data_IF_006228963443
#
_entry.id   IF_006228963443
#
_cell.length_a   1.000
_cell.length_b   1.000
_cell.length_c   1.000
_cell.angle_alpha   90.00
_cell.angle_beta   90.00
_cell.angle_gamma   90.00
#
_symmetry.space_group_name_H-M   'P 1'
#
loop_
_entity.id
_entity.type
_entity.pdbx_description
1 polymer ?
#
# COMPACT_ATOMS: atom_id res chain seq x y z
N UNK A 1 2.70 -8.45 -2.36
CA UNK A 1 3.44 -7.55 -3.17
C UNK A 1 2.32 -7.64 -4.56
N UNK A 2 2.45 -9.05 -5.19
CA UNK A 2 1.45 -9.25 -5.76
C UNK A 2 0.10 -8.91 -5.75
N UNK A 3 -0.77 -9.26 -4.66
CA UNK A 3 -2.13 -8.59 -4.48
C UNK A 3 -2.24 -7.24 -4.32
N UNK A 4 -1.70 -6.39 -3.72
CA UNK A 4 -1.44 -4.96 -3.77
C UNK A 4 -1.20 -4.29 -5.32
N UNK A 5 -0.27 -5.24 -6.03
CA UNK A 5 0.01 -4.31 -7.60
C UNK A 5 -1.34 -5.19 -8.21
N UNK A 6 -2.01 -6.17 -8.14
CA UNK A 6 -3.59 -6.48 -8.68
C UNK A 6 -4.45 -5.32 -8.45
N UNK A 7 -4.86 -4.97 -6.92
CA UNK A 7 -5.55 -4.19 -6.13
C UNK A 7 -5.03 -2.63 -6.99
N UNK A 8 -4.02 -1.92 -6.98
CA UNK A 8 -3.51 -0.69 -7.39
C UNK A 8 -3.82 -0.32 -8.81
N UNK A 9 -3.62 -1.48 -9.83
CA UNK A 9 -4.09 -1.60 -10.92
C UNK A 9 -5.07 -1.72 -11.44
N UNK A 10 -5.89 -2.21 -10.91
CA UNK A 10 -7.52 -2.26 -10.96
C UNK A 10 -8.21 -1.11 -10.63
N UNK A 11 -8.03 -0.62 -9.64
CA UNK A 11 -8.13 0.36 -9.36
C UNK A 11 -7.82 1.85 -9.89
N UNK A 12 -6.60 2.29 -10.52
CA UNK A 12 -6.10 3.07 -11.17
C UNK A 12 -6.71 2.80 -12.45
N UNK A 13 -6.81 2.02 -13.11
CA UNK A 13 -7.49 1.94 -14.51
C UNK A 13 -9.16 2.43 -14.29
N UNK A 14 -9.63 2.07 -13.38
CA UNK A 14 -11.05 2.55 -13.05
C UNK A 14 -11.37 3.60 -12.88
N UNK A 15 -10.14 4.66 -11.87
CA UNK A 15 -10.37 5.86 -11.68
C UNK A 15 -9.69 6.76 -12.94
N UNK A 16 -9.14 6.24 -14.05
CA UNK A 16 -8.48 7.18 -15.06
C UNK A 16 -9.66 6.72 -16.00
N UNK A 17 -10.49 5.59 -15.99
CA UNK A 17 -11.56 5.52 -17.00
C UNK A 17 -12.90 6.84 -16.89
N UNK A 18 -13.52 6.38 -15.06
CA UNK A 18 -14.07 7.39 -14.81
C UNK A 18 -14.12 8.80 -15.03
N UNK A 19 -12.61 9.66 -14.47
CA UNK A 19 -11.90 11.07 -14.65
C UNK A 19 -12.32 10.88 -16.06
N UNK A 20 -11.80 10.46 -17.00
CA UNK A 20 -11.94 11.09 -18.64
C UNK A 20 -13.40 10.83 -19.01
N UNK A 21 -14.17 10.06 -18.74
CA UNK A 21 -15.59 10.04 -19.01
C UNK A 21 -16.20 11.29 -18.75
N UNK A 22 -15.85 11.25 -17.10
CA UNK A 22 -16.42 12.75 -16.72
C UNK A 22 -16.09 13.84 -17.43
N UNK A 23 -14.99 13.85 -18.13
CA UNK A 23 -14.27 14.96 -19.08
C UNK A 23 -14.87 14.92 -20.20
N UNK A 24 -15.54 13.92 -20.32
CA UNK A 24 -15.91 13.82 -21.96
C UNK A 24 -15.37 13.22 -22.86
N UNK A 25 -14.16 12.88 -22.58
CA UNK A 25 -13.03 12.37 -23.75
C UNK A 25 -13.37 11.17 -24.07
N UNK A 26 -12.34 10.28 -24.78
CA UNK A 26 -12.91 8.70 -25.06
C UNK A 26 -11.73 8.62 -24.16
N UNK A 27 -12.05 7.19 -23.39
CA UNK A 27 -11.24 6.73 -22.16
C UNK A 27 -9.75 5.81 -23.12
N UNK A 28 -10.34 5.45 -24.08
CA UNK A 28 -9.69 4.00 -24.70
C UNK A 28 -8.20 4.41 -25.04
N UNK A 29 -8.36 5.89 -25.67
CA UNK A 29 -6.85 6.24 -25.98
C UNK A 29 -6.19 6.12 -25.00
N UNK A 30 -6.75 6.43 -23.75
CA UNK A 30 -5.61 7.10 -22.57
C UNK A 30 -5.36 5.70 -21.65
N UNK A 31 -6.29 4.94 -21.51
CA UNK A 31 -5.82 3.51 -21.35
C UNK A 31 -4.88 2.82 -21.91
N UNK A 32 -4.49 2.65 -23.20
CA UNK A 32 -3.92 2.05 -24.01
C UNK A 32 -2.49 2.87 -23.88
N UNK A 33 -1.97 3.97 -23.19
CA UNK A 33 -0.89 4.32 -22.49
C UNK A 33 -0.13 3.57 -21.50
N UNK A 34 -0.74 2.85 -20.92
CA UNK A 34 -0.27 1.91 -19.81
C UNK A 34 0.16 3.04 -19.04
N UNK A 35 0.15 4.19 -18.89
CA UNK A 35 0.70 4.68 -17.74
C UNK A 35 0.23 4.81 -16.86
N UNK A 36 -1.14 4.59 -16.51
CA UNK A 36 -1.78 4.31 -14.99
C UNK A 36 -1.22 3.18 -14.65
N UNK A 37 -1.32 2.43 -15.25
CA UNK A 37 -1.11 0.79 -14.75
C UNK A 37 0.75 1.15 -14.25
N UNK A 38 1.70 1.70 -15.04
CA UNK A 38 2.61 2.10 -14.10
C UNK A 38 2.99 2.94 -13.35
N UNK A 39 2.16 3.81 -13.35
CA UNK A 39 2.25 4.75 -11.74
C UNK A 39 1.53 4.15 -10.55
N UNK A 40 0.59 2.92 -10.83
CA UNK A 40 -0.25 1.93 -9.37
C UNK A 40 1.46 1.09 -9.37
N UNK A 41 2.21 0.39 -10.34
CA UNK A 41 2.74 -1.04 -9.86
C UNK A 41 3.82 0.47 -8.98
N UNK A 42 4.33 1.21 -9.37
CA UNK A 42 5.24 1.76 -8.50
C UNK A 42 5.11 2.13 -7.45
N UNK A 43 3.55 2.51 -7.01
CA UNK A 43 3.16 3.18 -6.06
C UNK A 43 2.91 1.86 -4.94
N UNK A 44 2.21 0.91 -5.51
CA UNK A 44 2.26 -0.33 -4.79
C UNK A 44 3.63 -1.43 -4.70
N UNK A 45 5.30 -1.14 -5.31
CA UNK A 45 6.11 -1.51 -5.01
C UNK A 45 6.69 -0.50 -3.72
N UNK A 46 5.89 0.90 -3.24
CA UNK A 46 6.33 1.75 -2.52
C UNK A 46 6.07 1.98 -1.02
N UNK A 47 4.62 0.37 -0.86
CA UNK A 47 3.72 0.44 0.32
C UNK A 47 4.38 -0.85 0.48
N UNK A 48 3.94 -0.71 1.80
CA UNK A 48 4.12 -2.64 3.00
C UNK A 48 3.54 -3.19 2.03
N UNK A 49 3.68 -4.97 2.00
CA UNK A 49 3.04 -5.49 1.81
C UNK A 49 1.96 -6.27 2.03
N UNK A 50 1.75 -6.43 3.09
CA UNK A 50 0.55 -6.45 4.53
C UNK A 50 -0.24 -5.33 4.77
N UNK A 51 -0.40 -3.86 4.17
CA UNK A 51 -0.80 -2.77 4.18
C UNK A 51 -2.70 -3.63 3.98
N UNK A 52 -3.30 -2.99 4.71
CA UNK A 52 -4.85 -3.12 4.37
C UNK A 52 -5.02 -2.33 2.87
N UNK A 53 -6.09 -3.41 2.34
CA UNK A 53 -6.18 -3.32 0.96
C UNK A 53 -6.93 -1.60 0.54
N UNK A 54 -7.69 -1.20 1.37
CA UNK A 54 -7.99 0.51 1.77
C UNK A 54 -6.87 1.49 1.17
N UNK A 55 -5.76 0.80 1.94
CA UNK A 55 -5.02 1.78 1.69
C UNK A 55 -4.03 2.19 0.56
N UNK A 56 -3.96 0.57 -0.41
CA UNK A 56 -3.67 0.89 -1.69
C UNK A 56 -4.45 1.85 -2.81
N UNK A 57 -6.03 1.40 -2.22
CA UNK A 57 -6.85 1.58 -2.92
C UNK A 57 -6.77 3.69 -3.15
N UNK A 58 -6.75 4.50 -1.54
CA UNK A 58 -6.69 5.28 -1.75
C UNK A 58 -5.45 6.09 -2.18
N UNK A 59 -4.20 5.47 -1.52
CA UNK A 59 -3.20 6.20 -2.42
C UNK A 59 -3.22 6.19 -4.09
N UNK A 60 -3.57 4.86 -4.41
CA UNK A 60 -3.84 5.08 -6.05
C UNK A 60 -4.78 6.04 -6.47
N UNK A 61 -5.93 6.54 -5.97
CA UNK A 61 -6.75 7.36 -6.36
C UNK A 61 -6.35 8.53 -5.92
N UNK A 62 -5.69 8.62 -5.07
CA UNK A 62 -4.92 10.09 -5.35
C UNK A 62 -3.68 10.29 -5.82
N UNK A 63 -3.02 9.33 -6.61
CA UNK A 63 -1.77 9.29 -7.59
C UNK A 63 -2.68 9.69 -8.50
N UNK A 64 -3.78 8.85 -9.16
CA UNK A 64 -4.26 8.85 -10.70
C UNK A 64 -5.36 10.53 -10.77
N UNK A 65 -6.19 10.48 -9.41
CA UNK A 65 -6.74 12.21 -9.58
C UNK A 65 -6.10 13.39 -9.38
N UNK A 66 -5.34 13.57 -8.49
CA UNK A 66 -4.49 14.50 -7.96
C UNK A 66 -3.00 14.55 -8.32
N UNK A 67 -2.53 13.74 -8.79
CA UNK A 67 -1.41 13.48 -8.99
C UNK A 67 -1.55 13.29 -10.91
N UNK A 68 -2.09 12.97 -11.61
CA UNK A 68 -2.12 13.05 -13.08
C UNK A 68 -3.58 13.53 -13.76
N UNK A 69 -4.57 13.58 -13.54
CA UNK A 69 -5.74 13.90 -13.90
C UNK A 69 -6.26 15.39 -13.40
N UNK A 70 -6.01 15.84 -12.26
CA UNK A 70 -5.75 17.52 -12.32
C UNK A 70 -4.56 17.90 -13.17
N UNK A 71 -3.64 17.44 -13.93
CA UNK A 71 -2.78 18.22 -14.77
C UNK A 71 -2.99 18.37 -16.02
N UNK A 72 -4.59 17.91 -16.37
CA UNK A 72 -5.01 16.90 -17.62
C UNK A 72 -4.15 15.89 -18.22
N UNK A 73 -3.85 15.36 -17.80
CA UNK A 73 -3.36 14.13 -18.23
C UNK A 73 -1.64 13.84 -18.29
N UNK A 74 -1.24 12.53 -18.87
CA UNK A 74 -0.02 12.16 -19.55
C UNK A 74 0.45 13.27 -20.10
N UNK A 75 1.76 13.22 -19.56
CA UNK A 75 2.67 13.87 -20.53
C UNK A 75 2.75 15.74 -19.56
N UNK A 76 1.81 16.13 -19.33
CA UNK A 76 1.68 16.92 -18.27
C UNK A 76 1.37 17.39 -16.95
N UNK A 77 2.44 16.26 -16.23
CA UNK A 77 2.42 16.14 -14.75
C UNK A 77 3.78 16.70 -14.37
N UNK A 78 3.75 17.86 -13.61
CA UNK A 78 5.01 18.46 -12.64
C UNK A 78 5.57 17.41 -12.31
N UNK A 79 5.29 16.60 -11.52
CA UNK A 79 5.81 15.89 -10.62
C UNK A 79 5.35 13.84 -10.97
N UNK A 80 6.16 13.07 -10.42
CA UNK A 80 5.63 11.77 -10.58
C UNK A 80 4.65 11.48 -10.00
N UNK A 81 3.46 10.90 -10.17
CA UNK A 81 1.94 11.21 -9.78
C UNK A 81 2.08 10.07 -8.74
N UNK A 82 2.89 8.78 -8.92
CA UNK A 82 2.83 7.52 -7.73
C UNK A 82 3.39 8.20 -6.68
N UNK A 83 4.35 9.31 -6.76
CA UNK A 83 4.88 9.69 -5.78
C UNK A 83 4.35 11.17 -4.73
N UNK A 84 3.24 11.28 -5.63
CA UNK A 84 2.14 12.21 -4.79
C UNK A 84 1.01 11.23 -4.21
N UNK A 85 0.75 10.11 -4.59
CA UNK A 85 0.33 9.75 -3.68
C UNK A 85 0.55 8.73 -2.45
N UNK A 86 2.17 7.94 -2.94
CA UNK A 86 2.84 7.70 -1.66
C UNK A 86 3.27 8.59 -1.05
N UNK A 87 3.09 10.12 -1.06
CA UNK A 87 3.63 11.09 0.31
C UNK A 87 2.45 11.54 1.00
N UNK A 88 1.50 11.62 0.16
CA UNK A 88 -0.13 11.53 0.85
C UNK A 88 -0.51 10.61 2.02
N UNK A 89 -0.13 9.24 1.50
CA UNK A 89 -0.22 7.62 2.44
C UNK A 89 0.96 7.91 3.46
N UNK A 90 2.17 8.16 3.45
CA UNK A 90 3.10 8.87 4.57
C UNK A 90 2.39 9.67 5.78
N UNK A 91 1.85 10.66 5.14
CA UNK A 91 1.38 11.69 5.68
C UNK A 91 0.20 11.42 6.58
N UNK A 92 -0.68 10.84 5.99
CA UNK A 92 -2.53 10.17 7.08
C UNK A 92 -2.32 9.33 7.27
N UNK A 93 -1.36 8.04 6.97
CA UNK A 93 -1.33 6.98 7.32
C UNK A 93 -0.26 6.61 8.02
N UNK A 94 0.98 7.20 8.74
CA UNK A 94 2.02 6.79 8.82
C UNK A 94 1.82 5.03 9.91
N UNK A 95 1.07 5.26 10.25
CA UNK A 95 1.71 3.25 11.17
C UNK A 95 1.35 2.80 10.00
N UNK A 96 0.17 2.85 8.88
CA UNK A 96 0.39 1.16 8.34
C UNK A 96 1.33 1.39 7.31
N UNK A 97 1.88 3.10 7.15
CA UNK A 97 2.96 2.82 6.05
C UNK A 97 4.70 2.63 6.89
N UNK A 98 4.47 2.35 8.17
CA UNK A 98 5.97 1.19 8.64
C UNK A 98 5.43 0.36 9.65
N UNK A 99 4.59 -0.47 8.79
CA UNK A 99 4.33 -1.97 9.58
C UNK A 99 4.77 -2.62 8.32
N UNK A 100 6.67 -3.23 8.27
CA UNK A 100 7.18 -4.16 7.38
C UNK A 100 7.46 -5.25 8.03
N UNK A 101 7.03 -6.49 7.51
CA UNK A 101 7.12 -7.78 8.12
C UNK A 101 8.88 -8.06 7.78
N UNK A 102 9.53 -8.42 9.01
CA UNK A 102 10.64 -9.00 8.80
C UNK A 102 11.00 -9.45 7.91
N UNK A 103 12.68 -10.10 7.78
CA UNK A 103 13.39 -11.19 6.84
C UNK A 103 12.37 -12.45 7.46
N UNK A 104 12.09 -13.38 6.01
CA UNK A 104 11.39 -14.76 6.47
C UNK A 104 12.27 -15.20 6.96
N UNK A 105 13.48 -15.35 7.00
CA UNK A 105 14.34 -16.34 8.28
C UNK A 105 14.13 -15.93 9.58
N UNK A 106 13.62 -14.82 10.04
CA UNK A 106 13.42 -13.96 11.17
C UNK A 106 11.94 -15.03 11.55
N UNK A 107 11.05 -15.17 10.82
CA UNK A 107 9.82 -15.73 11.09
C UNK A 107 9.72 -17.47 11.53
N UNK A 108 9.22 -17.35 12.98
CA UNK A 108 8.87 -18.71 13.12
C UNK A 108 7.88 -19.52 12.37
N UNK A 109 6.91 -18.70 11.84
CA UNK A 109 6.22 -18.62 11.02
C UNK A 109 5.43 -18.26 9.86
N UNK A 110 6.42 -18.25 8.58
CA UNK A 110 6.24 -17.83 7.35
C UNK A 110 5.00 -17.54 7.00
N UNK A 111 4.27 -16.56 6.64
CA UNK A 111 3.34 -16.15 6.07
C UNK A 111 3.10 -16.83 4.53
N UNK A 112 2.40 -17.33 4.10
CA UNK A 112 1.41 -18.41 3.42
C UNK A 112 0.68 -17.61 2.36
N UNK A 113 0.35 -17.70 1.09
CA UNK A 113 -0.72 -17.27 -0.05
C UNK A 113 -1.81 -16.87 0.89
N UNK A 114 -2.58 -17.72 1.36
CA UNK A 114 -3.55 -17.38 2.27
C UNK A 114 -3.51 -16.71 3.08
N UNK A 115 -2.42 -16.66 3.68
CA UNK A 115 -2.42 -15.42 4.79
C UNK A 115 -2.16 -14.22 4.60
N UNK A 116 -1.41 -14.26 3.37
CA UNK A 116 -1.15 -12.79 2.84
C UNK A 116 -2.61 -12.30 2.35
N UNK A 117 -3.39 -12.95 1.81
CA UNK A 117 -5.27 -12.46 1.35
C UNK A 117 -5.45 -12.19 2.87
N UNK A 118 -5.84 -12.95 3.95
CA UNK A 118 -6.25 -12.58 4.85
C UNK A 118 -5.98 -11.58 5.53
N UNK A 119 -4.63 -11.36 5.83
CA UNK A 119 -4.20 -10.05 6.40
C UNK A 119 -4.30 -9.12 5.47
N UNK A 120 -4.60 -8.60 4.39
CA UNK A 120 -4.70 -7.63 3.68
C UNK A 120 -6.22 -7.12 3.56
N UNK A 121 -7.24 -8.46 3.78
CA UNK A 121 -8.55 -8.11 3.63
C UNK A 121 -9.31 -7.93 5.20
N UNK A 122 -8.67 -9.09 6.28
CA UNK A 122 -9.42 -9.07 7.40
C UNK A 122 -8.37 -8.88 8.46
N UNK A 123 -7.45 -7.82 8.19
CA UNK A 123 -6.07 -7.81 9.44
C UNK A 123 -5.87 -9.04 10.03
N UNK A 124 -6.29 -10.44 9.88
CA UNK A 124 -5.58 -11.55 10.52
C UNK A 124 -4.98 -12.44 9.58
N UNK A 125 -4.12 -13.43 10.05
CA UNK A 125 -3.89 -15.08 9.62
C UNK A 125 -4.93 -15.69 9.68
N UNK A 126 -4.69 -16.57 8.61
CA UNK A 126 -5.45 -18.08 8.90
C UNK A 126 -5.76 -18.38 10.69
N UNK A 127 -4.46 -18.69 10.61
CA UNK A 127 -4.41 -18.95 12.44
C UNK A 127 -4.84 -17.92 13.42
N UNK A 128 -5.46 -16.65 12.79
CA UNK A 128 -5.76 -15.78 13.79
C UNK A 128 -4.98 -15.22 14.69
N UNK A 129 -3.57 -14.83 14.09
CA UNK A 129 -2.37 -13.86 14.59
C UNK A 129 -2.70 -12.91 13.49
N UNK A 130 -2.27 -11.30 14.50
CA UNK A 130 -2.08 -10.08 13.66
C UNK A 130 -0.66 -10.05 13.33
N UNK A 131 -0.58 -8.73 12.48
CA UNK A 131 0.67 -8.74 11.75
C UNK A 131 1.50 -8.06 12.76
N UNK A 132 1.47 -7.30 13.65
CA UNK A 132 1.89 -6.98 15.26
C UNK A 132 2.20 -8.29 16.10
N UNK A 133 1.83 -9.11 15.84
CA UNK A 133 2.27 -10.19 17.06
C UNK A 133 2.93 -10.72 16.12
N UNK A 134 2.82 -11.11 14.60
CA UNK A 134 3.83 -11.62 13.75
C UNK A 134 5.40 -11.16 13.24
N UNK A 135 5.53 -9.70 14.48
CA UNK A 135 6.65 -9.18 14.12
C UNK A 135 7.05 -8.57 15.70
N UNK A 136 6.39 -8.63 16.64
CA UNK A 136 6.87 -8.77 18.19
C UNK A 136 7.27 -10.09 18.68
N UNK A 137 7.01 -11.21 17.68
CA UNK A 137 7.98 -12.35 18.35
C UNK A 137 9.62 -12.29 18.26
N UNK A 138 9.68 -11.45 17.71
CA UNK A 138 11.14 -11.39 17.31
C UNK A 138 11.77 -10.09 18.34
N UNK A 139 11.07 -9.09 18.93
CA UNK A 139 11.20 -7.93 19.64
C UNK A 139 11.37 -9.06 21.04
N UNK A 140 10.99 -9.46 21.78
CA UNK A 140 10.65 -10.50 22.59
C UNK A 140 11.90 -11.14 22.97
N UNK A 141 12.51 -11.74 21.99
CA UNK A 141 13.70 -12.57 21.97
C UNK A 141 15.49 -12.06 21.52
N UNK A 142 15.23 -10.50 21.24
CA UNK A 142 16.12 -9.35 21.04
C UNK A 142 16.35 -8.57 22.55
N UNK A 143 15.31 -7.99 23.21
CA UNK A 143 14.94 -7.75 24.02
C UNK A 143 15.86 -6.54 24.58
N UNK A 144 16.09 -5.02 23.13
CA UNK A 144 16.59 -4.16 23.28
C UNK A 144 16.33 -3.20 23.70
N UNK A 145 15.56 -2.93 25.47
CA UNK A 145 15.32 -2.14 26.55
C UNK A 145 14.38 -2.09 27.57
N UNK A 146 14.57 -2.82 28.80
CA UNK A 146 13.87 -3.35 29.54
C UNK A 146 13.68 -1.64 30.38
N UNK A 147 13.14 -0.60 29.45
CA UNK A 147 12.96 0.71 30.32
C UNK A 147 11.37 0.68 30.66
N UNK A 148 10.74 -0.04 29.80
CA UNK A 148 9.06 -0.34 30.43
C UNK A 148 8.90 -1.46 31.62
N UNK A 149 9.54 -2.44 31.54
CA UNK A 149 9.58 -3.02 32.92
C UNK A 149 10.17 -2.13 34.14
N UNK A 150 10.99 -1.11 33.99
CA UNK A 150 11.31 -0.70 35.16
C UNK A 150 10.35 0.40 35.75
N UNK A 151 9.53 1.11 35.05
CA UNK A 151 8.49 1.97 35.21
C UNK A 151 7.67 1.12 36.62
N UNK A 152 7.17 0.02 36.50
CA UNK A 152 6.04 -0.58 37.41
C UNK A 152 6.50 -0.77 38.66
N UNK A 153 7.69 -0.69 39.21
CA UNK A 153 8.74 -1.03 40.23
C UNK A 153 8.99 0.81 40.99
N UNK A 154 8.63 1.44 41.07
CA UNK A 154 8.52 2.78 41.83
C UNK A 154 6.73 3.21 41.56
#
# INVERSE_FOLDING_TARGET
>A
MLLQSALAIGTAIIAEFIAIKLRGKKPLNYLSDFSVALTALILAMAIPPYAPYWIIIIGTLCAVLLGKQVYGGLGQNPFNPAMIGYVILLISFPLQMTTWIPPINLLQEPPTFSDAFSLIFSGLTTDGFTLSQLTHNIDGITQATPLDSAKNFL
#
